data_IF_897272341456
#
_entry.id   IF_897272341456
#
_cell.length_a   1.000
_cell.length_b   1.000
_cell.length_c   1.000
_cell.angle_alpha   90.00
_cell.angle_beta   90.00
_cell.angle_gamma   90.00
#
_symmetry.space_group_name_H-M   'P 1'
#
loop_
_entity.id
_entity.type
_entity.pdbx_description
1 polymer ?
#
# COMPACT_ATOMS: atom_id res chain seq x y z
N UNK A 1 27.72 -48.15 2.52
CA UNK A 1 26.48 -47.32 2.79
C UNK A 1 27.20 -45.60 3.58
N UNK A 2 27.74 -45.33 2.35
CA UNK A 2 28.68 -43.84 2.69
C UNK A 2 27.90 -42.62 1.88
N UNK A 3 27.04 -42.57 0.94
CA UNK A 3 26.36 -41.70 0.04
C UNK A 3 25.37 -40.78 0.28
N UNK A 4 24.75 -41.90 1.20
CA UNK A 4 23.21 -40.87 1.74
C UNK A 4 23.43 -39.95 2.99
N UNK A 5 24.61 -40.21 3.69
CA UNK A 5 24.05 -38.74 5.05
C UNK A 5 24.73 -37.95 4.22
N UNK A 6 25.65 -37.58 3.11
CA UNK A 6 25.93 -36.70 2.62
C UNK A 6 24.84 -35.80 1.51
N UNK A 7 23.76 -36.20 0.97
CA UNK A 7 22.88 -35.88 0.34
C UNK A 7 22.25 -35.15 1.41
N UNK A 8 21.39 -36.13 2.61
CA UNK A 8 20.79 -35.61 3.59
C UNK A 8 21.30 -34.28 4.30
N UNK A 9 22.76 -34.14 4.46
CA UNK A 9 23.48 -33.10 4.91
C UNK A 9 23.15 -31.28 3.88
N UNK A 10 22.88 -32.17 2.39
CA UNK A 10 22.83 -31.10 1.07
C UNK A 10 21.75 -30.93 1.27
N UNK A 11 20.87 -31.05 1.95
CA UNK A 11 19.05 -30.79 1.61
C UNK A 11 18.94 -30.12 2.79
N UNK A 12 19.17 -30.48 3.97
CA UNK A 12 19.10 -29.59 5.34
C UNK A 12 19.72 -28.07 5.26
N UNK A 13 21.26 -28.03 4.32
CA UNK A 13 21.35 -26.85 4.43
C UNK A 13 20.30 -26.01 3.79
N UNK A 14 20.19 -26.06 2.36
CA UNK A 14 19.42 -26.29 1.73
C UNK A 14 18.32 -24.90 2.02
N UNK A 15 17.15 -26.22 2.98
CA UNK A 15 16.30 -25.72 4.13
C UNK A 15 16.69 -24.76 4.58
N UNK A 16 17.62 -25.10 5.32
CA UNK A 16 17.78 -23.30 6.72
C UNK A 16 17.94 -22.45 5.24
N UNK A 17 18.58 -22.37 4.21
CA UNK A 17 18.55 -20.87 3.75
C UNK A 17 17.26 -20.21 3.09
N UNK A 18 15.94 -21.24 3.00
CA UNK A 18 15.23 -20.69 2.98
C UNK A 18 13.97 -20.17 3.54
N UNK A 19 14.55 -19.96 4.93
CA UNK A 19 13.70 -19.66 5.78
C UNK A 19 13.70 -18.41 6.62
N UNK A 20 15.07 -17.51 6.15
CA UNK A 20 15.54 -16.55 6.61
C UNK A 20 15.77 -15.02 5.18
N UNK A 21 14.70 -15.00 4.34
CA UNK A 21 14.28 -13.57 4.09
C UNK A 21 12.97 -13.66 4.87
N UNK A 22 13.41 -12.85 6.40
CA UNK A 22 12.18 -12.11 7.46
C UNK A 22 12.00 -10.69 5.85
N UNK A 23 11.20 -10.79 5.39
CA UNK A 23 10.82 -9.73 4.77
C UNK A 23 10.96 -8.37 5.95
N UNK A 24 11.60 -7.63 6.04
CA UNK A 24 11.08 -6.97 6.98
C UNK A 24 9.65 -5.97 6.41
N UNK A 25 8.82 -6.78 7.03
CA UNK A 25 7.65 -5.60 6.64
C UNK A 25 7.72 -4.36 7.75
N UNK A 26 8.87 -3.61 7.70
CA UNK A 26 8.69 -2.05 8.20
C UNK A 26 6.96 -2.10 8.36
N UNK A 27 6.95 -1.62 9.73
CA UNK A 27 5.26 -1.33 10.43
C UNK A 27 5.06 -0.08 9.23
N UNK A 28 3.92 -0.81 8.72
CA UNK A 28 3.52 -0.21 7.35
C UNK A 28 2.77 1.06 7.95
N UNK A 29 3.53 2.56 8.44
CA UNK A 29 3.16 3.69 8.46
C UNK A 29 1.99 3.67 9.82
N UNK A 30 2.73 4.87 10.54
CA UNK A 30 1.70 5.46 12.04
C UNK A 30 0.43 5.80 11.24
N UNK A 31 -0.04 5.42 10.10
CA UNK A 31 -1.20 6.30 9.63
C UNK A 31 -1.95 5.66 8.89
N UNK A 32 -3.46 5.35 9.19
CA UNK A 32 -4.41 4.54 8.97
C UNK A 32 -5.42 5.47 7.26
N UNK A 33 -5.87 4.73 7.23
CA UNK A 33 -6.62 4.46 5.63
C UNK A 33 -7.07 5.90 5.71
N UNK A 34 -8.05 6.32 6.94
CA UNK A 34 -8.44 7.72 6.88
C UNK A 34 -7.11 8.68 6.53
N UNK A 35 -6.48 9.04 7.72
CA UNK A 35 -5.45 9.58 7.58
C UNK A 35 -4.49 9.52 5.76
N UNK A 36 -4.46 8.49 5.06
CA UNK A 36 -4.15 8.52 3.79
C UNK A 36 -4.80 8.90 2.93
N UNK A 37 -6.59 9.03 3.30
CA UNK A 37 -7.78 9.32 2.52
C UNK A 37 -7.60 11.09 2.74
N UNK A 38 -7.41 11.40 3.51
CA UNK A 38 -7.19 12.82 4.32
C UNK A 38 -5.83 13.41 3.28
N UNK A 39 -4.89 12.82 3.06
CA UNK A 39 -3.51 13.15 2.38
C UNK A 39 -3.89 13.51 1.37
N UNK A 40 -4.56 11.82 0.33
CA UNK A 40 -5.09 12.68 -1.13
C UNK A 40 -5.84 13.73 -1.17
N UNK A 41 -6.52 14.29 -0.42
CA UNK A 41 -7.30 15.66 -0.59
C UNK A 41 -6.10 16.66 -0.87
N UNK A 42 -5.04 16.75 -0.82
CA UNK A 42 -4.03 17.62 -0.80
C UNK A 42 -3.34 17.93 -2.35
N UNK A 43 -4.10 16.58 -3.35
CA UNK A 43 -3.31 16.47 -4.48
C UNK A 43 -2.17 15.74 -4.24
N UNK A 44 -1.91 15.22 -3.62
CA UNK A 44 -0.16 15.12 -3.15
C UNK A 44 0.68 14.67 -4.73
N UNK A 45 1.45 14.65 -4.91
CA UNK A 45 2.46 13.63 -5.65
C UNK A 45 2.73 12.16 -5.58
N UNK A 46 2.81 11.53 -6.08
CA UNK A 46 3.23 9.71 -5.59
C UNK A 46 4.16 9.77 -4.46
N UNK A 47 5.67 10.50 -4.80
CA UNK A 47 6.58 10.69 -4.04
C UNK A 47 6.11 10.83 -2.89
N UNK A 48 5.09 12.01 -2.52
CA UNK A 48 5.10 13.05 -1.61
C UNK A 48 4.18 12.13 -0.65
N UNK A 49 3.39 10.89 -1.35
CA UNK A 49 2.48 10.14 -0.66
C UNK A 49 2.85 8.76 -0.05
N UNK A 50 3.62 8.35 -0.62
CA UNK A 50 4.35 7.26 -0.11
C UNK A 50 5.66 7.71 0.39
N UNK A 51 5.74 8.94 0.60
CA UNK A 51 6.87 9.32 1.50
C UNK A 51 6.53 9.68 2.48
N UNK A 52 4.97 10.11 2.63
CA UNK A 52 4.29 10.57 3.90
C UNK A 52 3.39 9.04 4.75
N UNK A 53 2.46 8.13 3.93
CA UNK A 53 2.15 6.75 4.50
C UNK A 53 3.12 5.67 4.94
N UNK A 54 4.58 5.99 4.59
CA UNK A 54 6.00 4.94 4.79
C UNK A 54 5.17 3.66 4.35
N UNK A 55 4.53 3.76 2.99
CA UNK A 55 4.10 2.68 2.56
C UNK A 55 4.79 2.00 1.44
N UNK A 56 5.13 0.63 1.23
CA UNK A 56 5.51 0.15 -0.02
C UNK A 56 4.70 -0.28 -0.85
N UNK A 57 4.00 0.46 -2.06
CA UNK A 57 3.25 0.11 -3.14
C UNK A 57 3.18 -1.08 -3.63
N UNK A 58 2.11 -1.92 -3.58
CA UNK A 58 2.60 -3.62 -4.80
C UNK A 58 1.41 -3.17 -6.00
N UNK A 59 1.99 -2.69 -7.21
CA UNK A 59 1.18 -2.91 -8.42
C UNK A 59 0.57 -3.86 -8.58
N UNK A 60 -0.73 -3.38 -8.70
CA UNK A 60 -1.76 -4.53 -9.62
C UNK A 60 -1.63 -4.83 -10.75
N UNK A 61 -2.31 -5.28 -11.27
CA UNK A 61 -3.35 -5.44 -13.11
C UNK A 61 -3.86 -3.93 -13.06
N UNK A 62 -3.32 -3.67 -14.64
CA UNK A 62 -4.62 -2.20 -15.12
C UNK A 62 -4.08 -0.95 -14.43
N UNK A 63 -2.66 -0.88 -13.94
CA UNK A 63 -2.38 0.44 -13.54
C UNK A 63 -2.57 0.96 -12.19
N UNK A 64 -3.57 -0.36 -11.44
CA UNK A 64 -4.03 0.14 -10.16
C UNK A 64 -2.72 -0.42 -9.12
N UNK A 65 -2.68 0.25 -8.17
CA UNK A 65 -1.66 0.73 -6.81
C UNK A 65 -2.48 -0.01 -6.20
N UNK A 66 -1.89 -1.04 -4.78
CA UNK A 66 -2.22 -1.10 -3.50
C UNK A 66 -1.07 -1.22 -2.48
N UNK A 67 -1.96 -0.05 -1.30
CA UNK A 67 -1.15 -0.02 -0.13
C UNK A 67 -1.75 -0.61 0.96
N UNK A 68 -1.19 -1.49 1.97
CA UNK A 68 -1.44 -2.41 3.03
C UNK A 68 -1.17 -0.86 4.39
N UNK A 69 -2.18 -0.29 4.88
CA UNK A 69 -1.93 0.59 6.23
C UNK A 69 -2.79 -0.24 7.89
N UNK A 70 -1.82 0.60 8.37
CA UNK A 70 -2.73 0.14 10.11
C UNK A 70 -4.22 -0.42 10.16
N UNK A 71 -4.55 -0.14 9.64
CA UNK A 71 -6.38 -0.16 9.86
C UNK A 71 -6.90 -0.54 8.53
N UNK A 72 -6.34 -1.16 7.33
CA UNK A 72 -7.05 -1.30 6.11
C UNK A 72 -6.16 -1.39 4.92
N UNK A 73 -6.16 -1.04 3.90
CA UNK A 73 -6.09 -1.18 2.51
C UNK A 73 -6.40 0.16 1.90
N UNK A 74 -5.22 0.63 1.25
CA UNK A 74 -5.70 1.72 -0.12
C UNK A 74 -5.47 1.48 -1.33
N UNK A 75 -5.79 1.20 -2.51
CA UNK A 75 -5.80 1.19 -4.18
C UNK A 75 -6.23 2.35 -4.44
N UNK A 76 -5.08 3.00 -5.60
CA UNK A 76 -5.11 4.60 -5.82
C UNK A 76 -4.50 3.89 -7.30
N UNK A 77 -4.71 5.05 -8.18
CA UNK A 77 -4.41 5.41 -9.59
C UNK A 77 -3.58 6.28 -9.54
N UNK A 78 -2.50 6.42 -10.56
CA UNK A 78 -1.40 7.53 -10.73
C UNK A 78 -1.62 8.29 -12.11
N UNK A 79 -1.26 9.00 -12.14
CA UNK A 79 -1.85 10.41 -13.77
C UNK A 79 -0.37 10.99 -13.79
N UNK A 80 0.10 10.99 -14.91
CA UNK A 80 1.26 11.99 -15.44
C UNK A 80 0.73 13.09 -15.77
N UNK A 81 1.06 14.63 -15.55
CA UNK A 81 0.79 15.62 -16.25
C UNK A 81 1.65 16.06 -17.25
N UNK A 82 1.63 16.81 -17.80
CA UNK A 82 2.37 17.44 -19.31
C UNK A 82 3.41 17.91 -18.94
N UNK A 83 4.31 17.61 -17.89
CA UNK A 83 6.14 17.98 -17.64
C UNK A 83 5.99 16.33 -16.98
N UNK A 84 5.39 14.97 -17.00
CA UNK A 84 6.06 13.82 -16.66
C UNK A 84 5.79 13.76 -15.22
N UNK A 85 5.01 14.54 -14.44
CA UNK A 85 5.08 15.06 -12.71
C UNK A 85 4.32 13.40 -12.20
N UNK A 86 3.95 12.47 -11.64
CA UNK A 86 3.20 11.53 -11.20
C UNK A 86 2.02 11.89 -10.07
N UNK A 87 0.86 12.05 -10.23
CA UNK A 87 0.07 12.23 -9.17
C UNK A 87 -0.84 10.98 -8.79
N UNK A 88 -1.46 11.34 -7.74
CA UNK A 88 -2.48 10.59 -7.23
C UNK A 88 -4.29 11.03 -8.20
N UNK A 89 -4.69 9.45 -9.17
CA UNK A 89 -5.41 10.05 -9.63
C UNK A 89 -7.07 9.78 -8.85
N UNK A 90 -7.15 8.95 -8.60
CA UNK A 90 -8.21 7.74 -7.79
C UNK A 90 -7.33 7.18 -6.76
N UNK A 91 -8.38 7.38 -5.32
CA UNK A 91 -8.23 6.28 -4.37
C UNK A 91 -9.76 5.48 -4.03
N UNK A 92 -9.16 4.53 -3.92
CA UNK A 92 -10.29 3.88 -3.14
C UNK A 92 -9.90 2.73 -1.71
N UNK A 93 -10.58 3.18 -0.52
CA UNK A 93 -10.02 2.29 0.81
C UNK A 93 -11.53 1.24 1.22
N UNK A 94 -10.61 0.17 1.67
CA UNK A 94 -11.30 -0.62 2.59
C UNK A 94 -10.53 -0.97 4.40
N UNK A 95 -11.52 -1.19 4.96
CA UNK A 95 -11.28 -1.63 6.39
C UNK A 95 -11.96 -2.36 6.97
N UNK A 96 -11.31 -3.30 7.48
CA UNK A 96 -12.51 -4.49 8.20
C UNK A 96 -12.93 -4.11 9.65
N UNK A 97 -12.63 -2.68 10.13
CA UNK A 97 -12.71 -1.77 11.36
C UNK A 97 -14.41 -1.65 10.86
N UNK A 98 -15.34 -1.44 12.02
CA UNK A 98 -16.72 -1.29 11.50
C UNK A 98 -16.59 0.51 11.27
N UNK A 99 -15.55 1.06 12.93
CA UNK A 99 -15.65 2.43 13.02
C UNK A 99 -14.89 3.45 11.50
N UNK A 100 -14.07 2.73 11.24
CA UNK A 100 -13.16 2.97 10.38
C UNK A 100 -13.89 3.18 8.64
N UNK A 101 -14.51 1.92 8.43
CA UNK A 101 -15.47 1.78 7.62
C UNK A 101 -16.34 2.71 7.42
N UNK A 102 -17.29 2.92 8.36
CA UNK A 102 -18.09 3.89 8.54
C UNK A 102 -17.56 5.43 8.08
N UNK A 103 -16.34 5.50 8.92
CA UNK A 103 -15.74 6.55 8.26
C UNK A 103 -15.30 7.15 7.02
N UNK A 104 -14.77 6.17 6.34
CA UNK A 104 -14.16 5.95 5.21
C UNK A 104 -15.37 6.16 4.14
N UNK A 105 -17.00 5.83 4.54
CA UNK A 105 -18.33 6.31 4.04
C UNK A 105 -18.44 7.94 4.06
N UNK A 106 -18.31 8.35 4.99
CA UNK A 106 -18.15 9.68 5.24
C UNK A 106 -17.29 10.79 4.62
N UNK A 107 -15.83 10.03 4.65
CA UNK A 107 -15.09 10.87 3.75
C UNK A 107 -15.07 11.27 2.80
N UNK A 108 -15.50 9.39 1.47
CA UNK A 108 -15.81 9.46 -0.01
C UNK A 108 -16.96 11.14 0.12
N UNK A 109 -17.60 11.18 0.96
CA UNK A 109 -19.10 12.04 0.06
C UNK A 109 -17.93 13.40 0.29
N UNK A 110 -17.13 13.77 1.50
CA UNK A 110 -16.10 14.94 1.73
C UNK A 110 -15.46 15.17 0.48
N UNK A 111 -14.77 14.07 0.38
CA UNK A 111 -14.09 13.77 -1.18
C UNK A 111 -14.56 14.59 -2.54
N UNK A 112 -15.76 14.17 -2.77
CA UNK A 112 -16.62 14.17 -3.43
C UNK A 112 -17.25 15.74 -3.62
N UNK A 113 -17.88 16.41 -2.63
CA UNK A 113 -17.94 17.68 -2.45
C UNK A 113 -16.85 18.56 -2.42
N UNK A 114 -15.39 18.41 -2.01
CA UNK A 114 -14.03 19.13 -2.41
C UNK A 114 -14.20 19.09 -3.60
N UNK A 115 -14.40 17.88 -4.56
CA UNK A 115 -13.84 17.99 -5.79
C UNK A 115 -15.14 18.73 -6.96
N UNK A 116 -16.33 18.45 -6.70
CA UNK A 116 -17.17 19.35 -7.16
C UNK A 116 -17.42 20.66 -7.05
N UNK A 117 -16.82 21.46 -5.54
CA UNK A 117 -16.72 22.76 -5.53
C UNK A 117 -15.63 23.41 -6.11
N UNK A 118 -14.42 22.85 -7.06
CA UNK A 118 -13.59 23.40 -7.47
C UNK A 118 -13.66 23.30 -9.14
N UNK A 119 -15.18 22.60 -9.71
CA UNK A 119 -15.62 22.93 -10.72
C UNK A 119 -16.01 23.92 -11.48
#
# INVERSE_FOLDING_TARGET
MRRSALVLLLVFVVLTCSACRTIRTHDVGKVGVEDAMRLYMTNPTVVEWLRKTKATPILLEQGTWKIILSDGVVFYNEYSDDKGVLYINQIHATSDDPQTAERIKQLNKEIDELFRSKQ
#
